data_IF_512352937066
#
_entry.id   IF_512352937066
#
_cell.length_a   1.000
_cell.length_b   1.000
_cell.length_c   1.000
_cell.angle_alpha   90.00
_cell.angle_beta   90.00
_cell.angle_gamma   90.00
#
_symmetry.space_group_name_H-M   'P 1'
#
loop_
_entity.id
_entity.type
_entity.pdbx_description
1 polymer ?
#
# COMPACT_ATOMS: atom_id res chain seq x y z
N UNK A 1 -7.22 10.21 3.08
CA UNK A 1 -6.71 9.15 1.81
C UNK A 1 -6.17 8.53 2.63
N UNK A 2 -6.56 7.23 2.90
CA UNK A 2 -6.03 6.11 3.63
C UNK A 2 -5.24 5.46 2.71
N UNK A 3 -4.66 3.82 3.67
CA UNK A 3 -3.37 3.83 2.63
C UNK A 3 -3.63 2.82 1.60
N UNK A 4 -4.97 2.12 1.32
CA UNK A 4 -5.46 1.52 0.02
C UNK A 4 -5.68 2.51 -0.90
N UNK A 5 -5.99 4.08 -0.97
CA UNK A 5 -6.44 5.17 -1.41
C UNK A 5 -5.05 5.29 -2.52
N UNK A 6 -3.85 5.48 -1.32
CA UNK A 6 -2.14 5.91 -1.94
C UNK A 6 -1.38 4.59 -2.72
N UNK A 7 -1.84 3.33 -2.02
CA UNK A 7 -1.59 2.21 -3.19
C UNK A 7 -2.37 1.88 -4.14
N UNK A 8 -3.54 2.59 -4.61
CA UNK A 8 -4.32 2.07 -5.47
C UNK A 8 -3.79 3.72 -6.42
N UNK A 9 -3.69 5.00 -6.06
CA UNK A 9 -3.68 5.69 -7.45
C UNK A 9 -1.49 5.66 -7.21
N UNK A 10 -0.84 5.16 -6.43
CA UNK A 10 0.29 4.54 -7.32
C UNK A 10 0.45 3.26 -8.14
N UNK A 11 -0.48 2.24 -8.16
CA UNK A 11 -0.68 1.12 -8.88
C UNK A 11 -1.20 1.68 -9.76
N UNK A 12 -1.89 2.34 -10.17
CA UNK A 12 -2.90 2.82 -11.44
C UNK A 12 -2.06 4.20 -12.32
N UNK A 13 -0.79 4.35 -11.93
CA UNK A 13 -0.36 5.62 -12.40
C UNK A 13 0.21 5.13 -13.70
N UNK A 14 0.88 6.19 -14.66
CA UNK A 14 1.89 5.85 -15.37
C UNK A 14 3.52 5.99 -15.01
N UNK A 15 3.59 5.19 -15.77
CA UNK A 15 5.15 5.12 -15.81
C UNK A 15 6.23 6.29 -15.59
N UNK A 16 5.30 7.10 -16.32
CA UNK A 16 5.96 8.90 -16.36
C UNK A 16 6.03 9.33 -15.03
N UNK A 17 4.88 8.72 -14.66
CA UNK A 17 4.47 9.59 -13.12
C UNK A 17 5.52 9.28 -12.10
N UNK A 18 6.16 10.71 -11.69
CA UNK A 18 6.91 10.33 -10.72
C UNK A 18 6.74 9.74 -8.92
N UNK A 19 4.88 10.21 -9.11
CA UNK A 19 4.61 9.66 -7.48
C UNK A 19 4.81 8.60 -7.12
N UNK A 20 5.56 8.07 -5.75
CA UNK A 20 6.15 7.37 -5.10
C UNK A 20 4.63 7.15 -3.53
N UNK A 21 5.11 5.88 -3.34
CA UNK A 21 4.45 5.71 -1.89
C UNK A 21 5.71 4.94 -0.71
N UNK A 22 5.34 5.38 0.37
CA UNK A 22 6.61 4.59 1.38
C UNK A 22 6.86 3.06 0.85
N UNK A 23 8.05 3.00 1.45
CA UNK A 23 8.70 1.41 1.49
C UNK A 23 7.94 0.09 2.19
N UNK A 24 7.46 0.86 3.63
CA UNK A 24 6.85 -0.53 4.32
C UNK A 24 5.35 -0.33 3.88
N UNK A 25 5.10 0.54 2.95
CA UNK A 25 3.28 0.40 2.39
C UNK A 25 3.27 -0.66 0.93
N UNK A 26 4.19 -0.47 0.47
CA UNK A 26 4.70 -1.64 -0.68
C UNK A 26 5.18 -2.98 -0.22
N UNK A 27 5.73 -2.89 0.78
CA UNK A 27 6.05 -4.14 1.49
C UNK A 27 4.97 -4.60 1.82
N UNK A 28 4.36 -4.18 2.87
CA UNK A 28 3.04 -4.52 3.54
C UNK A 28 1.67 -5.06 2.29
N UNK A 29 1.93 -4.60 1.77
CA UNK A 29 0.82 -4.84 0.34
C UNK A 29 1.42 -5.78 -0.33
N UNK A 30 2.33 -6.18 -0.78
CA UNK A 30 2.96 -7.49 -1.53
C UNK A 30 2.86 -8.43 -0.87
N UNK A 31 2.98 -8.73 0.53
CA UNK A 31 2.79 -9.55 1.20
C UNK A 31 1.07 -10.50 1.20
N UNK A 32 0.39 -9.50 0.71
CA UNK A 32 -1.49 -9.72 0.03
C UNK A 32 -1.11 -10.24 -1.62
N UNK A 33 -1.99 -11.73 -1.31
CA UNK A 33 -2.09 -12.15 -2.23
C UNK A 33 -3.10 -10.81 -3.82
N UNK A 34 -2.83 -11.14 -5.46
CA UNK A 34 -3.00 -10.56 -5.78
C UNK A 34 -4.79 -9.64 -5.72
N UNK A 35 -5.59 -10.59 -4.97
CA UNK A 35 -7.38 -10.52 -5.19
C UNK A 35 -7.02 -9.58 -4.11
N UNK A 36 -6.41 -9.63 -2.61
CA UNK A 36 -6.34 -9.11 -1.65
C UNK A 36 -5.81 -7.52 -1.88
N UNK A 37 -4.92 -7.32 -2.59
CA UNK A 37 -3.91 -5.99 -2.98
C UNK A 37 -5.43 -5.01 -3.56
N UNK A 38 -6.80 -5.53 -3.65
CA UNK A 38 -8.15 -5.18 -4.42
C UNK A 38 -9.11 -4.81 -3.17
N UNK A 39 -8.93 -5.44 -2.00
CA UNK A 39 -9.68 -5.07 -0.94
C UNK A 39 -9.17 -3.92 -0.09
N UNK A 40 -9.95 -3.05 -0.04
CA UNK A 40 -9.69 -1.77 0.88
C UNK A 40 -8.98 -2.06 2.33
N UNK A 41 -10.00 -3.15 2.91
CA UNK A 41 -9.93 -3.12 4.05
C UNK A 41 -8.60 -4.38 4.74
N UNK A 42 -8.25 -4.99 3.81
CA UNK A 42 -7.22 -5.55 3.56
C UNK A 42 -5.57 -5.01 3.76
N UNK A 43 -5.89 -4.09 2.53
CA UNK A 43 -4.68 -3.60 2.49
C UNK A 43 -4.60 -2.20 3.60
N UNK A 44 -5.72 -1.49 4.55
CA UNK A 44 -5.56 -0.34 5.54
C UNK A 44 -5.11 -1.62 6.82
N UNK A 45 -5.31 -2.86 6.93
CA UNK A 45 -5.03 -3.36 7.87
C UNK A 45 -3.93 -3.66 7.88
N UNK A 46 -2.85 -4.54 6.68
CA UNK A 46 -1.81 -4.54 6.22
C UNK A 46 -0.69 -3.09 6.54
N UNK A 47 -1.42 -2.43 5.91
CA UNK A 47 -0.54 -0.63 6.31
C UNK A 47 -0.36 -0.51 7.54
N UNK A 48 -1.41 -0.90 8.49
CA UNK A 48 -1.32 -0.22 9.97
C UNK A 48 -0.50 -1.16 10.67
N UNK A 49 -0.29 -2.23 10.95
CA UNK A 49 0.49 -3.03 10.57
C UNK A 49 1.97 -2.90 10.34
N UNK A 50 2.46 -2.88 9.08
CA UNK A 50 3.65 -2.25 8.89
C UNK A 50 4.09 -1.36 9.32
N UNK A 51 3.23 -0.01 9.59
CA UNK A 51 3.77 1.53 9.93
C UNK A 51 4.33 1.56 11.52
N UNK A 52 3.20 0.65 12.17
CA UNK A 52 3.81 0.44 13.67
C UNK A 52 5.18 -0.15 13.64
N UNK A 53 5.65 -1.32 12.82
CA UNK A 53 6.65 -1.97 13.12
C UNK A 53 7.98 -1.22 12.53
N UNK A 54 7.39 0.33 11.65
CA UNK A 54 8.41 1.25 10.93
C UNK A 54 9.44 2.18 12.36
N UNK A 55 7.98 2.71 12.99
CA UNK A 55 8.25 3.75 13.78
C UNK A 55 9.25 3.62 14.93
N UNK A 56 9.66 2.43 14.93
CA UNK A 56 10.73 1.62 15.97
C UNK A 56 12.22 2.00 15.63
#
# INVERSE_FOLDING_TARGET
MDAFDRWWIWAEKSLDDPQTIPVWLHEAVLQLSPDERRDRSKVNAAAKEAEAHYEI
#
